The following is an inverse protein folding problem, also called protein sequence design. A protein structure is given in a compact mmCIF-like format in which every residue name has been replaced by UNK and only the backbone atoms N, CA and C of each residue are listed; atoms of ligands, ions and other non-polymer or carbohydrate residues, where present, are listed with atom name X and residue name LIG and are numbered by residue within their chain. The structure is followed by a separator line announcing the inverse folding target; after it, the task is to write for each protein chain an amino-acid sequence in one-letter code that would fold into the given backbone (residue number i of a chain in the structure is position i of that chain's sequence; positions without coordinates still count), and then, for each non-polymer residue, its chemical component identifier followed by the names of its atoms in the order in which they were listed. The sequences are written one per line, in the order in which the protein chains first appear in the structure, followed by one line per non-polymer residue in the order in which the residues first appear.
data_IF_475987859205
#
_entry.id   IF_475987859205
#
_cell.length_a   1.000
_cell.length_b   1.000
_cell.length_c   1.000
_cell.angle_alpha   90.00
_cell.angle_beta   90.00
_cell.angle_gamma   90.00
#
_symmetry.space_group_name_H-M   'P 1'
#
loop_
_entity.id
_entity.type
_entity.pdbx_description
1 polymer ?
#
# COMPACT_ATOMS: atom_id res chain seq x y z
N UNK A 1 0.47 -26.12 -19.79
CA UNK A 1 0.90 -24.35 -19.76
C UNK A 1 0.01 -23.82 -20.16
N UNK A 2 -0.27 -22.57 -19.29
CA UNK A 2 -1.20 -21.74 -19.74
C UNK A 2 -1.71 -20.79 -20.62
N UNK A 3 -2.59 -20.91 -21.60
CA UNK A 3 -2.17 -19.99 -22.43
C UNK A 3 -2.35 -18.15 -21.65
N UNK A 4 -2.61 -17.34 -22.71
CA UNK A 4 -1.94 -15.91 -22.39
C UNK A 4 -3.85 -15.89 -21.84
N UNK A 5 -4.69 -16.36 -22.63
CA UNK A 5 -5.75 -15.65 -22.11
C UNK A 5 -6.56 -16.64 -21.03
N UNK A 6 -5.82 -18.17 -20.55
CA UNK A 6 -6.02 -18.07 -18.95
C UNK A 6 -5.29 -17.57 -18.16
N UNK A 7 -4.28 -17.10 -18.28
CA UNK A 7 -3.63 -16.23 -17.25
C UNK A 7 -4.55 -14.81 -17.08
N UNK A 8 -4.90 -14.18 -18.55
CA UNK A 8 -5.63 -12.99 -18.40
C UNK A 8 -7.14 -13.35 -17.49
N UNK A 9 -7.47 -14.57 -17.32
CA UNK A 9 -8.67 -14.90 -16.62
C UNK A 9 -8.20 -15.24 -15.06
N UNK A 10 -7.36 -15.51 -14.69
CA UNK A 10 -6.99 -15.68 -13.33
C UNK A 10 -6.48 -14.28 -12.69
N UNK A 11 -6.03 -13.27 -13.65
CA UNK A 11 -5.79 -11.90 -13.25
C UNK A 11 -7.20 -11.51 -12.91
N UNK A 12 -8.27 -11.31 -14.02
CA UNK A 12 -9.01 -10.93 -13.86
C UNK A 12 -10.35 -11.21 -12.59
N UNK A 13 -10.04 -12.54 -12.78
CA UNK A 13 -10.63 -13.11 -11.11
C UNK A 13 -10.59 -12.68 -9.64
N UNK A 14 -8.99 -12.16 -9.58
CA UNK A 14 -8.72 -11.58 -8.54
C UNK A 14 -9.06 -10.01 -8.09
N UNK A 15 -8.78 -9.62 -9.39
CA UNK A 15 -9.35 -7.82 -9.34
C UNK A 15 -10.31 -7.30 -9.87
N UNK A 16 -11.36 -8.22 -10.50
CA UNK A 16 -12.72 -7.66 -11.26
C UNK A 16 -13.77 -6.96 -10.53
N UNK A 17 -13.56 -6.64 -9.23
CA UNK A 17 -14.47 -5.88 -8.04
C UNK A 17 -13.84 -4.06 -8.51
N UNK A 18 -12.77 -3.81 -8.99
CA UNK A 18 -11.79 -2.60 -8.07
C UNK A 18 -12.44 -1.30 -9.27
N UNK A 19 -12.80 -0.45 -8.49
CA UNK A 19 -14.31 0.29 -8.33
C UNK A 19 -13.55 1.65 -9.42
N UNK A 20 -12.73 1.55 -10.05
CA UNK A 20 -12.79 2.96 -11.21
C UNK A 20 -12.50 2.12 -12.42
N UNK A 21 -12.60 1.05 -12.69
CA UNK A 21 -12.69 0.46 -14.59
C UNK A 21 -13.67 -0.65 -14.30
N UNK A 22 -14.18 -0.95 -15.41
CA UNK A 22 -14.89 -2.45 -15.89
C UNK A 22 -13.49 -2.91 -16.62
N UNK A 23 -13.22 -4.00 -15.53
CA UNK A 23 -11.91 -4.86 -15.99
C UNK A 23 -12.31 -5.42 -17.01
N UNK A 24 -11.61 -5.80 -18.01
CA UNK A 24 -12.06 -6.59 -19.49
C UNK A 24 -10.48 -7.07 -19.89
N UNK A 25 -10.55 -7.87 -21.06
CA UNK A 25 -9.23 -9.42 -21.54
C UNK A 25 -8.37 -7.84 -22.45
N UNK A 26 -9.65 -7.07 -23.42
CA UNK A 26 -8.47 -6.18 -23.89
C UNK A 26 -8.17 -4.89 -22.89
N UNK A 27 -8.59 -4.63 -21.93
CA UNK A 27 -8.00 -3.48 -20.84
C UNK A 27 -6.91 -4.39 -21.03
N UNK A 28 -6.44 -5.55 -20.33
CA UNK A 28 -5.62 -6.11 -19.85
C UNK A 28 -4.20 -6.62 -20.68
N UNK A 29 -5.06 -6.65 -22.40
CA UNK A 29 -3.89 -6.81 -22.99
C UNK A 29 -3.40 -5.23 -23.63
N UNK A 30 -4.11 -4.69 -23.26
CA UNK A 30 -3.49 -3.35 -23.95
C UNK A 30 -2.84 -2.21 -23.02
N UNK A 31 -2.32 -2.66 -21.80
CA UNK A 31 -1.77 -2.59 -20.84
C UNK A 31 -0.25 -3.48 -20.96
N UNK A 32 -0.51 -4.56 -21.36
CA UNK A 32 0.48 -5.68 -21.26
C UNK A 32 1.57 -5.24 -23.18
N UNK A 33 0.60 -4.86 -24.04
CA UNK A 33 1.49 -4.42 -25.08
C UNK A 33 2.29 -3.62 -24.99
N UNK A 34 2.45 -2.82 -24.05
CA UNK A 34 3.44 -1.79 -23.51
C UNK A 34 4.90 -2.50 -23.19
N UNK A 35 4.54 -3.15 -23.16
CA UNK A 35 5.85 -4.32 -22.65
C UNK A 35 6.68 -5.72 -23.69
N UNK A 36 7.53 -6.02 -23.36
CA UNK A 36 8.18 -6.91 -24.79
C UNK A 36 7.32 -8.28 -24.20
N UNK A 37 6.74 -8.33 -26.30
CA UNK A 37 5.65 -9.92 -26.28
C UNK A 37 6.08 -11.18 -25.45
N UNK A 38 7.80 -10.75 -25.51
CA UNK A 38 8.00 -12.42 -25.17
C UNK A 38 8.34 -12.76 -24.24
N UNK A 39 7.92 -11.48 -22.99
CA UNK A 39 7.64 -11.83 -21.59
C UNK A 39 6.59 -11.53 -21.18
N UNK A 40 5.29 -11.40 -21.84
CA UNK A 40 4.06 -11.15 -21.51
C UNK A 40 3.51 -12.24 -20.62
N UNK A 41 3.54 -13.61 -21.00
CA UNK A 41 3.46 -14.88 -20.18
C UNK A 41 3.97 -14.97 -18.57
N UNK A 42 5.19 -14.53 -18.29
CA UNK A 42 5.53 -14.31 -17.70
C UNK A 42 5.64 -12.94 -15.97
N UNK A 43 5.12 -11.61 -17.01
CA UNK A 43 4.20 -11.08 -16.18
C UNK A 43 2.84 -10.84 -15.69
N UNK A 44 2.08 -11.52 -16.54
CA UNK A 44 0.51 -12.47 -16.29
C UNK A 44 0.62 -13.28 -15.55
N UNK A 45 1.33 -14.11 -15.52
CA UNK A 45 1.48 -15.54 -14.36
C UNK A 45 2.22 -14.65 -13.08
N UNK A 46 3.08 -14.09 -12.96
CA UNK A 46 3.56 -13.50 -11.38
C UNK A 46 2.80 -12.27 -11.36
N UNK A 47 1.75 -11.18 -11.74
CA UNK A 47 1.07 -10.71 -11.57
C UNK A 47 0.00 -11.34 -11.09
N UNK A 48 -0.75 -12.08 -11.61
CA UNK A 48 -1.82 -12.84 -10.89
C UNK A 48 -2.09 -13.42 -9.66
N UNK A 49 -0.71 -14.23 -9.49
CA UNK A 49 -0.09 -15.36 -8.37
C UNK A 49 0.33 -13.74 -7.08
N UNK A 50 1.28 -12.79 -7.25
CA UNK A 50 1.11 -11.31 -6.56
C UNK A 50 -0.67 -10.60 -6.26
N UNK A 51 -1.30 -10.34 -6.99
CA UNK A 51 -2.94 -9.69 -6.57
C UNK A 51 -3.33 -11.21 -6.70
N UNK A 52 -3.61 -11.83 -6.39
CA UNK A 52 -3.81 -13.37 -5.73
C UNK A 52 -3.89 -13.19 -4.46
N UNK A 53 -3.15 -12.36 -4.21
CA UNK A 53 -2.75 -12.79 -2.30
C UNK A 53 -2.16 -11.29 -1.44
N UNK A 54 -2.32 -9.97 -2.58
CA UNK A 54 -2.05 -8.93 -2.39
C UNK A 54 -3.13 -8.01 -2.39
N UNK A 55 -4.18 -8.13 -3.25
CA UNK A 55 -5.26 -7.51 -3.63
C UNK A 55 -6.20 -7.69 -2.41
N UNK A 56 -6.79 -6.48 -2.11
CA UNK A 56 -8.29 -6.29 -1.23
C UNK A 56 -9.31 -6.14 -1.25
N UNK A 57 -10.14 -7.25 -2.08
CA UNK A 57 -11.44 -7.27 -2.80
C UNK A 57 -12.57 -6.65 -1.65
N UNK A 58 -13.46 -6.08 -2.26
CA UNK A 58 -15.06 -5.60 -1.40
C UNK A 58 -15.66 -6.64 -0.57
N UNK A 59 -15.50 -7.77 -0.86
CA UNK A 59 -15.81 -9.03 -0.36
C UNK A 59 -15.11 -9.37 1.19
N UNK A 60 -14.03 -9.68 0.88
CA UNK A 60 -13.12 -9.59 2.05
C UNK A 60 -13.15 -8.15 3.10
N UNK A 61 -13.63 -6.92 2.41
CA UNK A 61 -12.77 -5.82 2.99
C UNK A 61 -14.08 -5.60 4.29
N UNK A 62 -15.50 -6.31 3.22
CA UNK A 62 -16.56 -6.19 3.98
C UNK A 62 -16.56 -7.04 4.88
N UNK A 63 -15.72 -8.17 4.91
CA UNK A 63 -15.57 -9.44 5.83
C UNK A 63 -15.13 -9.04 7.41
N UNK A 64 -13.62 -8.10 6.84
CA UNK A 64 -13.15 -7.75 7.99
C UNK A 64 -13.64 -6.75 8.78
N UNK A 65 -14.43 -5.71 8.17
CA UNK A 65 -15.16 -4.96 9.06
C UNK A 65 -15.96 -5.18 9.86
N UNK A 66 -16.97 -6.55 9.42
CA UNK A 66 -17.39 -7.45 10.53
C UNK A 66 -17.09 -7.99 11.52
N UNK A 67 -15.99 -8.69 11.40
CA UNK A 67 -14.72 -8.94 12.73
C UNK A 67 -14.77 -8.17 13.10
N UNK A 68 -14.21 -7.18 12.91
CA UNK A 68 -13.68 -5.33 13.84
C UNK A 68 -14.78 -5.22 14.60
N UNK A 69 -16.16 -4.87 14.06
CA UNK A 69 -17.57 -4.58 14.43
C UNK A 69 -17.87 -5.28 15.70
N UNK A 70 -17.65 -6.57 15.45
CA UNK A 70 -18.00 -7.22 16.17
C UNK A 70 -16.67 -8.00 17.97
N UNK A 71 -15.57 -7.52 17.40
CA UNK A 71 -14.60 -7.53 17.94
C UNK A 71 -14.70 -6.49 19.72
N UNK A 72 -14.81 -7.74 20.47
CA UNK A 72 -15.38 -7.02 21.78
C UNK A 72 -14.11 -6.60 22.70
N UNK A 73 -13.00 -7.02 21.85
CA UNK A 73 -11.25 -6.03 22.37
C UNK A 73 -11.35 -4.70 22.08
N UNK A 74 -12.50 -4.47 20.77
CA UNK A 74 -12.81 -3.08 20.60
C UNK A 74 -13.70 -2.16 21.05
N UNK A 75 -14.61 -2.99 21.10
CA UNK A 75 -15.75 -2.83 21.54
C UNK A 75 -16.18 -3.14 23.11
N UNK A 76 -15.82 -3.27 24.24
CA UNK A 76 -15.69 -3.87 25.24
C UNK A 76 -17.51 -3.38 26.02
N UNK A 77 -18.22 -2.72 26.13
CA UNK A 77 -19.09 -2.18 26.66
C UNK A 77 -20.33 -2.09 25.46
N UNK A 78 -20.02 -0.97 24.60
CA UNK A 78 -20.73 -1.11 23.19
C UNK A 78 -19.79 -0.15 22.35
N UNK A 79 -20.76 -0.24 20.95
CA UNK A 79 -20.26 0.85 20.02
C UNK A 79 -19.78 2.26 20.37
N UNK A 80 -21.21 2.87 21.24
CA UNK A 80 -21.25 3.88 21.30
C UNK A 80 -20.37 4.57 22.37
N UNK A 81 -19.52 3.11 23.27
CA UNK A 81 -18.31 4.31 24.12
C UNK A 81 -17.36 4.71 23.56
N UNK A 82 -17.20 4.59 22.29
CA UNK A 82 -15.08 4.85 21.76
C UNK A 82 -15.84 6.43 20.74
N UNK A 83 -15.05 6.84 20.39
CA UNK A 83 -14.91 8.08 19.59
C UNK A 83 -13.84 8.10 18.37
N UNK A 84 -14.49 8.02 17.20
CA UNK A 84 -13.52 8.17 15.75
C UNK A 84 -13.21 9.22 15.80
N UNK A 85 -11.67 9.05 15.35
CA UNK A 85 -10.59 10.18 15.17
C UNK A 85 -11.00 10.39 13.50
N UNK A 86 -11.51 12.30 13.46
CA UNK A 86 -11.49 13.28 12.78
C UNK A 86 -12.03 12.83 11.52
N UNK A 87 -13.25 11.80 11.37
CA UNK A 87 -14.39 11.14 10.09
C UNK A 87 -14.44 12.53 9.40
N UNK A 88 -14.43 13.58 9.82
CA UNK A 88 -15.24 14.92 8.98
C UNK A 88 -14.09 15.13 8.04
N UNK A 89 -12.55 14.94 8.32
CA UNK A 89 -11.36 15.19 7.81
C UNK A 89 -10.54 14.11 6.93
N UNK A 90 -11.48 13.09 6.63
CA UNK A 90 -11.48 11.99 6.00
C UNK A 90 -11.63 12.28 4.45
N UNK A 91 -10.77 11.45 3.67
CA UNK A 91 -10.50 11.86 2.16
C UNK A 91 -10.19 11.07 1.13
N UNK A 92 -10.18 10.71 -0.05
CA UNK A 92 -9.84 9.31 -0.45
C UNK A 92 -10.92 8.22 -0.48
N UNK A 93 -9.49 7.17 0.22
CA UNK A 93 -10.18 5.83 0.51
C UNK A 93 -10.71 5.67 1.94
N UNK A 94 -10.26 6.84 2.32
CA UNK A 94 -10.20 6.59 4.25
C UNK A 94 -11.91 6.98 4.41
N UNK A 95 -12.49 7.51 3.16
CA UNK A 95 -13.67 8.73 3.83
C UNK A 95 -14.69 7.05 2.93
N UNK A 96 -14.56 6.57 2.34
CA UNK A 96 -14.94 5.24 1.29
C UNK A 96 -15.12 3.39 2.52
N UNK A 97 -13.71 3.72 3.36
CA UNK A 97 -13.86 2.89 4.09
C UNK A 97 -14.80 2.75 5.36
N UNK A 98 -14.43 4.87 6.19
CA UNK A 98 -15.37 4.95 7.35
C UNK A 98 -16.98 4.44 6.77
N UNK A 99 -17.22 4.79 5.53
CA UNK A 99 -18.43 4.83 5.04
C UNK A 99 -19.10 3.21 5.32
N UNK A 100 -18.19 2.26 4.57
CA UNK A 100 -18.65 0.70 4.69
C UNK A 100 -18.64 0.44 6.23
N UNK A 101 -17.75 1.16 7.08
CA UNK A 101 -17.71 0.65 8.86
C UNK A 101 -19.40 1.44 9.38
N UNK A 102 -19.76 2.57 8.81
CA UNK A 102 -21.12 3.20 9.34
C UNK A 102 -22.56 2.21 9.07
N UNK A 103 -22.12 1.78 7.72
CA UNK A 103 -22.92 0.58 6.99
C UNK A 103 -23.13 -0.36 7.67
N UNK A 104 -22.02 -1.22 8.52
CA UNK A 104 -21.83 -2.06 9.31
C UNK A 104 -22.43 -1.93 10.71
N UNK A 105 -22.45 -0.89 11.18
CA UNK A 105 -22.54 -0.62 12.51
C UNK A 105 -23.96 -0.85 12.47
N UNK A 106 -24.30 0.05 11.41
CA UNK A 106 -25.93 0.17 11.15
C UNK A 106 -26.68 -1.15 10.90
N UNK A 107 -26.22 -1.65 10.28
CA UNK A 107 -26.69 -3.47 10.07
C UNK A 107 -26.73 -4.60 11.04
N UNK A 108 -25.73 -4.15 11.83
CA UNK A 108 -25.15 -4.79 13.09
C UNK A 108 -26.14 -4.54 14.45
N UNK A 109 -25.88 -3.24 14.82
CA UNK A 109 -26.75 -2.85 15.92
C UNK A 109 -27.32 -1.84 15.58
N UNK A 110 -28.07 -0.58 14.52
CA UNK A 110 -28.78 0.23 14.42
C UNK A 110 -28.76 1.49 14.39
N UNK A 111 -27.19 1.59 14.91
CA UNK A 111 -26.07 2.70 15.32
C UNK A 111 -25.36 3.31 14.25
N UNK A 112 -25.44 4.47 14.17
CA UNK A 112 -24.62 5.21 12.96
C UNK A 112 -23.05 5.90 13.56
N UNK A 113 -22.34 5.39 13.66
CA UNK A 113 -20.90 6.64 13.92
C UNK A 113 -21.27 7.57 14.19
N UNK A 114 -22.16 8.68 13.34
CA UNK A 114 -21.82 9.73 14.24
C UNK A 114 -23.22 10.16 15.88
N UNK A 115 -23.72 8.91 16.16
CA UNK A 115 -23.49 8.85 17.31
C UNK A 115 -23.28 7.94 18.52
N UNK A 116 -21.89 7.78 18.51
CA UNK A 116 -20.58 6.97 18.76
C UNK A 116 -20.12 8.01 19.41
N UNK A 117 -19.33 7.71 20.90
CA UNK A 117 -18.82 9.22 21.82
C UNK A 117 -19.41 10.27 22.00
N UNK A 118 -20.40 10.14 22.22
CA UNK A 118 -21.02 11.53 23.16
C UNK A 118 -20.65 11.87 24.66
N UNK A 119 -20.21 12.75 24.68
CA UNK A 119 -19.63 13.45 25.77
C UNK A 119 -18.52 13.15 26.18
N UNK A 120 -17.91 13.20 27.39
CA UNK A 120 -16.65 12.42 27.79
C UNK A 120 -16.32 11.25 27.42
N UNK A 121 -15.09 11.19 26.44
CA UNK A 121 -14.96 9.72 25.98
C UNK A 121 -13.27 9.61 25.98
N UNK A 122 -13.21 8.01 26.67
CA UNK A 122 -11.62 8.59 26.82
C UNK A 122 -10.36 7.24 25.76
N UNK A 123 -11.80 6.37 25.21
CA UNK A 123 -11.43 5.34 24.14
C UNK A 123 -11.52 6.30 22.60
N UNK A 124 -10.39 6.01 21.82
CA UNK A 124 -11.03 6.43 20.48
C UNK A 124 -10.44 5.55 19.54
N UNK A 125 -10.80 5.18 18.09
CA UNK A 125 -10.84 4.94 17.19
C UNK A 125 -10.40 5.34 15.24
N UNK A 126 -9.21 5.50 15.35
CA UNK A 126 -9.18 5.45 13.87
C UNK A 126 -9.03 4.54 12.91
N UNK A 127 -9.38 4.97 11.48
CA UNK A 127 -9.97 3.62 10.75
C UNK A 127 -9.02 4.47 9.31
N UNK A 128 -8.44 3.68 8.67
CA UNK A 128 -8.01 3.54 7.33
C UNK A 128 -7.83 2.37 6.87
N UNK A 129 -7.59 2.44 5.31
CA UNK A 129 -7.14 1.52 4.89
C UNK A 129 -6.01 0.52 4.89
N UNK A 130 -4.89 1.44 4.93
CA UNK A 130 -3.90 1.01 4.88
C UNK A 130 -2.40 1.90 5.31
N UNK A 131 -1.47 1.38 6.53
CA UNK A 131 -0.24 2.23 6.48
C UNK A 131 0.83 1.91 5.88
N UNK A 132 1.73 2.33 5.03
CA UNK A 132 2.34 2.33 3.90
C UNK A 132 3.96 2.91 4.58
N UNK A 133 4.06 4.68 3.85
CA UNK A 133 4.93 5.13 4.88
C UNK A 133 5.13 5.69 6.65
N UNK A 134 3.48 6.01 6.30
CA UNK A 134 3.30 6.30 7.46
C UNK A 134 3.03 8.04 7.48
N UNK A 135 3.53 8.48 7.43
CA UNK A 135 3.57 9.99 6.98
C UNK A 135 2.07 10.69 6.81
N UNK A 136 1.17 10.20 6.51
CA UNK A 136 -0.10 10.86 5.93
C UNK A 136 -0.83 10.52 7.57
N UNK A 137 -0.83 9.12 8.03
CA UNK A 137 -1.36 9.00 9.29
C UNK A 137 -0.35 9.60 10.48
N UNK A 138 0.66 9.29 10.63
CA UNK A 138 1.55 10.40 11.68
C UNK A 138 1.30 12.36 11.81
N UNK A 139 0.74 12.93 10.53
CA UNK A 139 0.21 14.25 9.99
C UNK A 139 -1.17 14.11 10.50
N UNK A 140 -1.86 13.14 10.24
CA UNK A 140 -3.36 13.27 10.89
C UNK A 140 -3.36 13.49 12.43
N UNK A 141 -2.41 12.48 13.05
CA UNK A 141 -2.28 12.16 14.75
C UNK A 141 -1.75 13.55 15.09
N UNK A 142 -0.68 14.16 14.74
CA UNK A 142 -0.35 15.40 15.20
C UNK A 142 -1.37 16.24 15.27
N UNK A 143 -2.06 16.62 14.16
CA UNK A 143 -3.25 17.58 14.06
C UNK A 143 -4.69 17.28 14.99
N UNK A 144 -4.62 15.84 15.07
CA UNK A 144 -5.53 15.57 15.62
C UNK A 144 -5.14 15.47 17.44
N UNK A 145 -3.94 15.32 17.62
CA UNK A 145 -3.11 16.02 19.04
C UNK A 145 -3.78 17.02 19.40
N UNK A 146 -3.32 18.03 18.74
CA UNK A 146 -3.24 19.19 18.60
C UNK A 146 -4.91 19.97 19.31
N UNK A 147 -5.84 19.22 19.38
CA UNK A 147 -7.21 19.46 19.05
C UNK A 147 -7.63 19.05 20.65
N UNK A 148 -6.65 18.33 21.66
CA UNK A 148 -6.76 18.34 23.26
C UNK A 148 -6.02 19.26 24.07
N UNK A 149 -6.93 20.00 25.22
CA UNK A 149 -5.86 20.57 25.77
C UNK A 149 -5.01 19.84 26.66
N UNK A 150 -5.90 18.79 27.12
CA UNK A 150 -5.35 17.94 28.50
C UNK A 150 -4.95 16.10 27.28
N UNK A 151 -3.96 15.79 27.33
CA UNK A 151 -4.03 14.28 26.44
C UNK A 151 -3.74 13.39 27.61
N UNK A 152 -4.00 13.25 28.85
CA UNK A 152 -4.32 12.50 30.01
C UNK A 152 -5.75 11.92 29.88
N UNK A 153 -6.42 12.36 28.84
CA UNK A 153 -8.05 12.22 28.87
C UNK A 153 -7.72 11.71 27.51
N UNK A 154 -7.14 10.80 26.86
CA UNK A 154 -7.38 10.14 26.04
C UNK A 154 -6.25 8.87 26.54
N UNK A 155 -7.31 7.80 27.28
CA UNK A 155 -6.35 6.64 27.60
C UNK A 155 -6.12 5.72 26.55
N UNK A 156 -7.05 5.43 25.98
CA UNK A 156 -6.99 4.44 24.45
C UNK A 156 -7.17 4.99 23.16
N UNK A 157 -6.24 4.45 22.31
CA UNK A 157 -6.38 4.65 20.69
C UNK A 157 -6.62 3.23 19.92
N UNK A 158 -6.87 2.91 19.48
CA UNK A 158 -7.03 1.55 18.56
C UNK A 158 -7.05 2.26 16.82
N UNK A 159 -6.15 1.67 16.34
CA UNK A 159 -5.42 2.27 15.05
C UNK A 159 -6.10 0.92 14.26
N UNK A 160 -7.06 1.04 13.32
CA UNK A 160 -7.45 0.14 12.09
C UNK A 160 -7.45 0.01 11.18
N UNK A 161 -6.16 -0.63 10.38
CA UNK A 161 -5.98 -0.69 8.93
C UNK A 161 -6.25 -1.84 8.66
N UNK A 162 -6.62 -2.31 7.28
CA UNK A 162 -6.38 -3.43 6.28
C UNK A 162 -4.83 -4.27 6.39
N UNK A 163 -4.16 -3.39 5.91
CA UNK A 163 -2.76 -3.42 5.51
C UNK A 163 -2.10 -2.46 6.20
N UNK A 164 -0.35 -3.18 6.48
CA UNK A 164 0.34 -2.85 6.92
C UNK A 164 1.94 -2.91 6.26
N UNK A 165 2.44 -2.02 5.96
CA UNK A 165 3.93 -2.18 5.91
C UNK A 165 4.75 -2.38 6.73
N UNK A 166 6.20 -3.23 6.73
CA UNK A 166 6.90 -3.22 7.97
C UNK A 166 7.87 -2.16 8.10
N UNK A 167 8.33 -1.86 6.42
CA UNK A 167 9.46 -0.84 6.69
C UNK A 167 10.01 0.27 7.49
N UNK A 168 8.41 1.06 8.06
CA UNK A 168 8.80 2.59 8.33
C UNK A 168 7.67 1.94 9.93
N UNK A 169 7.04 0.93 10.02
CA UNK A 169 6.74 0.84 11.53
C UNK A 169 7.34 1.57 13.06
N UNK A 170 8.53 1.38 13.04
CA UNK A 170 9.54 1.92 13.75
C UNK A 170 9.43 3.16 14.44
N UNK A 171 9.33 3.47 12.89
CA UNK A 171 9.25 5.16 12.70
C UNK A 171 7.87 5.76 13.52
N UNK A 172 7.01 5.04 12.76
CA UNK A 172 5.57 5.46 13.26
C UNK A 172 5.07 5.23 14.47
N UNK A 173 5.86 3.59 15.23
CA UNK A 173 5.37 3.46 16.87
C UNK A 173 6.16 4.64 17.43
N UNK A 174 7.43 4.94 16.89
CA UNK A 174 8.16 6.27 17.90
C UNK A 174 7.27 7.73 18.19
N UNK A 175 6.81 8.01 16.77
CA UNK A 175 5.96 9.10 17.02
C UNK A 175 4.83 9.25 17.51
N UNK A 176 3.72 7.91 17.47
CA UNK A 176 2.69 7.28 18.42
C UNK A 176 2.83 7.63 19.63
N UNK A 177 4.50 7.40 20.27
CA UNK A 177 4.78 7.31 22.04
C UNK A 177 5.29 8.71 22.46
N UNK A 178 5.80 9.29 21.25
CA UNK A 178 6.13 10.56 21.54
C UNK A 178 4.82 11.60 21.79
N UNK A 179 3.36 11.31 21.00
CA UNK A 179 2.80 12.24 20.77
C UNK A 179 1.55 11.76 21.91
N UNK A 180 1.78 10.63 22.14
CA UNK A 180 0.67 10.19 23.39
C UNK A 180 0.95 9.31 23.97
N UNK A 181 1.83 10.36 25.16
CA UNK A 181 3.10 9.43 25.90
C UNK A 181 1.93 8.53 27.51
N UNK A 182 1.25 8.58 27.53
CA UNK A 182 0.51 8.04 28.64
C UNK A 182 -1.18 6.87 28.43
N UNK A 183 -1.03 7.20 26.72
CA UNK A 183 -2.06 6.62 25.90
C UNK A 183 -1.74 4.98 25.67
N UNK A 184 -2.92 3.71 26.15
CA UNK A 184 -2.77 2.59 25.58
C UNK A 184 -2.92 2.59 24.08
N UNK A 185 -2.22 2.33 23.02
CA UNK A 185 -2.22 2.37 21.68
C UNK A 185 -2.31 0.69 21.32
N UNK A 186 -3.33 0.50 20.43
CA UNK A 186 -3.48 -0.93 20.06
C UNK A 186 -3.41 -0.51 18.42
N UNK A 187 -2.48 -1.00 17.57
CA UNK A 187 -2.31 -1.48 15.97
C UNK A 187 -2.89 -2.97 15.41
N UNK A 188 -4.16 -2.58 15.20
CA UNK A 188 -4.59 -3.86 14.65
C UNK A 188 -4.76 -3.57 12.68
N UNK A 189 -4.23 -4.69 11.93
CA UNK A 189 -4.24 -4.78 10.76
C UNK A 189 -4.19 -6.79 10.31
N UNK A 190 -5.05 -6.74 9.27
CA UNK A 190 -5.73 -8.46 8.60
C UNK A 190 -3.85 -8.48 7.58
N UNK A 191 -3.74 -7.91 7.13
CA UNK A 191 -2.91 -7.99 6.38
C UNK A 191 -0.93 -6.98 6.69
N UNK A 192 0.02 -7.66 6.37
CA UNK A 192 1.47 -7.52 6.81
C UNK A 192 1.97 -7.69 6.00
N UNK A 193 2.95 -6.86 5.27
CA UNK A 193 3.56 -6.83 4.46
C UNK A 193 5.21 -6.38 4.98
N UNK A 194 5.48 -7.53 4.71
CA UNK A 194 7.53 -7.62 5.34
C UNK A 194 8.35 -7.30 4.38
N UNK A 195 8.34 -5.49 4.03
CA UNK A 195 9.43 -5.23 3.58
C UNK A 195 10.03 -4.28 4.47
N UNK A 196 10.50 -4.85 5.21
CA UNK A 196 11.74 -4.04 6.28
C UNK A 196 12.69 -4.87 5.44
N UNK A 197 14.37 -3.80 5.26
CA UNK A 197 15.33 -3.65 4.42
C UNK A 197 16.35 -4.72 5.39
N UNK A 198 16.30 -4.33 6.96
CA UNK A 198 16.71 -5.66 7.78
C UNK A 198 16.58 -7.29 7.52
N UNK A 199 15.11 -7.28 7.54
CA UNK A 199 14.55 -8.85 7.30
C UNK A 199 14.77 -9.08 5.51
N UNK A 200 14.89 -8.23 4.86
CA UNK A 200 15.00 -8.77 2.90
C UNK A 200 16.07 -9.51 2.66
N UNK A 201 17.02 -10.24 3.56
CA UNK A 201 18.01 -11.11 3.12
C UNK A 201 16.84 -12.22 3.33
N UNK A 202 15.75 -12.48 4.36
CA UNK A 202 15.31 -13.58 4.26
C UNK A 202 13.95 -13.61 4.14
N UNK A 203 13.35 -12.41 3.78
CA UNK A 203 11.97 -12.16 2.98
C UNK A 203 11.85 -10.67 2.82
N UNK A 204 10.91 -10.35 1.83
CA UNK A 204 10.90 -9.10 1.49
C UNK A 204 9.58 -9.47 0.67
N UNK A 205 8.79 -8.77 1.13
CA UNK A 205 7.14 -8.42 0.13
C UNK A 205 7.17 -7.00 -0.16
N UNK A 206 7.73 -6.94 -1.56
CA UNK A 206 7.56 -5.64 -2.75
C UNK A 206 8.30 -5.39 -3.39
N UNK A 207 8.30 -4.77 -4.55
CA UNK A 207 8.81 -4.81 -5.61
C UNK A 207 10.64 -4.35 -5.22
N UNK A 208 11.73 -5.00 -5.47
CA UNK A 208 13.01 -4.40 -5.36
C UNK A 208 13.82 -5.02 -6.07
N UNK A 209 14.46 -4.21 -7.23
CA UNK A 209 15.39 -4.74 -8.71
C UNK A 209 16.42 -5.35 -8.15
N UNK A 210 17.08 -6.59 -8.59
CA UNK A 210 17.98 -7.16 -8.24
C UNK A 210 19.32 -6.64 -8.96
N UNK A 211 20.58 -6.69 -8.33
CA UNK A 211 21.73 -6.51 -8.97
C UNK A 211 22.24 -8.05 -9.69
N UNK A 212 21.73 -8.82 -9.87
CA UNK A 212 21.98 -9.75 -10.52
C UNK A 212 21.34 -10.17 -11.69
N UNK A 213 21.04 -8.93 -12.69
CA UNK A 213 20.49 -9.18 -13.94
C UNK A 213 21.30 -7.39 -14.04
N UNK A 214 21.76 -7.19 -15.76
CA UNK A 214 21.43 -6.21 -16.21
C UNK A 214 20.26 -5.36 -16.89
N UNK A 215 20.84 -3.68 -16.70
CA UNK A 215 19.64 -3.26 -16.96
C UNK A 215 19.57 -1.86 -18.56
N UNK A 216 19.15 -2.00 -18.56
CA UNK A 216 19.37 -1.01 -19.98
C UNK A 216 20.06 0.22 -19.72
N UNK A 217 20.92 1.02 -20.86
CA UNK A 217 21.00 2.13 -20.46
C UNK A 217 20.83 3.03 -19.65
N UNK A 218 19.65 3.50 -19.95
CA UNK A 218 18.48 4.58 -19.75
C UNK A 218 18.04 3.96 -17.69
N UNK A 219 17.49 3.19 -17.41
CA UNK A 219 17.99 2.45 -16.28
C UNK A 219 19.24 2.87 -15.86
N UNK A 220 20.34 2.05 -16.23
CA UNK A 220 21.65 2.35 -15.11
C UNK A 220 21.83 3.60 -15.15
N UNK A 221 21.85 4.85 -15.80
CA UNK A 221 22.00 6.01 -15.57
C UNK A 221 20.77 6.59 -14.51
N UNK A 222 19.60 5.94 -14.57
CA UNK A 222 18.56 6.52 -13.34
C UNK A 222 18.92 6.28 -12.05
N UNK A 223 19.87 4.95 -12.14
CA UNK A 223 20.38 3.94 -10.83
C UNK A 223 21.54 4.81 -10.58
N UNK A 224 22.60 5.20 -11.36
CA UNK A 224 23.84 6.41 -10.97
C UNK A 224 22.97 7.05 -10.16
N UNK A 225 22.61 7.98 -11.05
CA UNK A 225 21.72 9.85 -10.56
C UNK A 225 21.09 9.24 -9.09
N UNK A 226 20.82 8.15 -8.43
CA UNK A 226 19.89 7.95 -7.03
C UNK A 226 21.18 7.59 -6.90
N UNK A 227 22.31 7.00 -6.49
CA UNK A 227 23.52 6.67 -6.38
C UNK A 227 24.39 7.81 -5.92
N UNK A 228 24.60 8.76 -6.54
CA UNK A 228 24.95 9.97 -6.91
C UNK A 228 24.13 10.96 -5.60
N UNK A 229 22.84 11.38 -5.92
CA UNK A 229 21.70 12.15 -5.09
C UNK A 229 22.49 11.69 -3.70
N UNK A 230 22.67 10.40 -3.00
CA UNK A 230 23.08 9.79 -1.53
C UNK A 230 24.14 10.45 -1.39
N UNK A 231 23.20 11.41 -0.28
CA UNK A 231 24.80 12.15 0.68
C UNK A 231 24.64 11.88 2.07
N UNK A 232 23.96 11.38 2.83
CA UNK A 232 23.87 10.83 4.41
C UNK A 232 24.02 10.02 4.91
N UNK A 233 24.13 9.15 5.79
CA UNK A 233 25.14 7.87 6.44
C UNK A 233 23.43 6.92 6.39
N UNK A 234 22.10 7.68 6.81
CA UNK A 234 20.46 6.95 6.60
C UNK A 234 20.54 6.33 4.95
N UNK A 235 21.36 7.11 4.07
CA UNK A 235 21.03 6.70 2.58
C UNK A 235 21.99 5.17 2.43
N UNK A 236 23.30 4.92 3.17
CA UNK A 236 24.44 4.25 2.76
C UNK A 236 24.02 3.40 3.22
N UNK A 237 23.61 2.48 4.07
CA UNK A 237 22.60 1.81 4.62
C UNK A 237 21.60 0.97 4.12
N UNK A 238 20.85 1.57 2.75
CA UNK A 238 20.15 1.06 2.52
C UNK A 238 20.34 0.69 0.83
N UNK A 239 20.40 -0.39 0.42
CA UNK A 239 21.24 -1.21 -0.61
C UNK A 239 20.12 -0.67 -1.75
N UNK A 240 20.56 -0.03 -3.08
CA UNK A 240 19.24 0.45 -4.23
C UNK A 240 18.94 -0.86 -4.58
N UNK A 241 19.83 -1.98 -4.97
CA UNK A 241 19.12 -3.16 -5.48
C UNK A 241 19.46 -4.14 -4.32
N UNK A 242 18.55 -5.19 -4.44
CA UNK A 242 18.58 -6.15 -3.73
C UNK A 242 19.71 -6.99 -4.50
N UNK A 243 20.49 -8.03 -3.32
CA UNK A 243 21.88 -8.81 -4.04
C UNK A 243 21.14 -10.19 -4.46
N UNK A 244 21.52 -10.20 -5.39
CA UNK A 244 21.20 -11.60 -6.06
C UNK A 244 20.99 -12.99 -5.07
N UNK A 245 19.81 -13.83 -5.23
CA UNK A 245 19.39 -14.63 -4.76
C UNK A 245 18.59 -14.28 -3.64
N UNK A 246 18.57 -13.25 -2.78
CA UNK A 246 17.52 -12.23 -1.97
C UNK A 246 16.05 -12.37 -2.51
N UNK A 247 15.33 -12.56 -1.66
CA UNK A 247 14.88 -12.70 -0.37
C UNK A 247 15.02 -14.54 -0.91
N UNK A 248 15.27 -15.03 0.33
CA UNK A 248 15.25 -16.61 0.31
C UNK A 248 14.19 -17.18 0.33
N UNK A 249 12.92 -16.87 1.08
CA UNK A 249 11.96 -16.94 0.46
C UNK A 249 10.81 -16.08 0.21
N UNK A 250 9.78 -16.40 -0.67
CA UNK A 250 8.83 -15.55 -1.24
C UNK A 250 7.85 -15.94 -1.53
N UNK A 251 6.53 -15.33 -0.99
CA UNK A 251 5.34 -15.97 -0.98
C UNK A 251 4.43 -15.52 -2.40
N UNK A 252 4.82 -14.64 -3.14
CA UNK A 252 4.06 -13.50 -4.23
C UNK A 252 4.63 -14.39 -4.99
N UNK A 253 5.89 -14.56 -5.68
CA UNK A 253 6.63 -14.82 -7.03
C UNK A 253 6.52 -16.18 -6.86
N UNK A 254 5.99 -17.08 -8.36
CA UNK A 254 6.53 -18.77 -8.35
C UNK A 254 7.93 -19.30 -8.59
N UNK A 255 8.80 -18.21 -8.78
CA UNK A 255 10.13 -17.83 -8.80
C UNK A 255 11.15 -16.84 -8.88
N UNK A 256 12.16 -17.39 -8.33
CA UNK A 256 13.24 -16.07 -8.22
C UNK A 256 13.93 -15.46 -9.01
N UNK A 257 13.74 -16.12 -10.59
CA UNK A 257 14.06 -15.65 -12.15
C UNK A 257 13.35 -14.71 -12.87
N UNK A 258 11.57 -15.45 -12.33
CA UNK A 258 10.60 -14.83 -12.65
C UNK A 258 10.18 -13.44 -12.00
N UNK A 259 10.84 -13.35 -10.50
CA UNK A 259 10.58 -11.74 -9.90
C UNK A 259 11.81 -11.25 -10.10
N UNK A 260 12.85 -11.34 -10.62
CA UNK A 260 14.02 -10.88 -11.32
C UNK A 260 13.66 -9.81 -12.67
N UNK A 261 13.14 -10.80 -13.38
CA UNK A 261 12.58 -10.24 -14.44
C UNK A 261 11.83 -9.22 -14.59
N UNK A 262 10.64 -9.79 -14.07
CA UNK A 262 8.86 -8.85 -13.56
C UNK A 262 9.51 -7.17 -12.70
N UNK A 263 10.46 -7.19 -12.04
CA UNK A 263 10.92 -6.30 -11.57
C UNK A 263 12.04 -5.88 -12.34
N UNK A 264 12.55 -5.90 -13.06
CA UNK A 264 13.64 -5.22 -14.10
C UNK A 264 12.79 -4.76 -14.78
N UNK A 265 11.56 -5.46 -15.74
CA UNK A 265 10.58 -4.75 -16.95
C UNK A 265 9.92 -3.60 -16.04
N UNK A 266 9.41 -3.75 -14.68
CA UNK A 266 8.52 -2.92 -14.05
C UNK A 266 9.36 -1.42 -13.89
N UNK A 267 10.64 -1.95 -12.92
CA UNK A 267 11.53 -0.77 -13.31
C UNK A 267 11.93 0.03 -14.61
N UNK A 268 12.54 -0.85 -16.07
CA UNK A 268 12.79 0.06 -16.81
C UNK A 268 11.54 0.67 -17.70
N UNK A 269 10.25 0.27 -17.52
CA UNK A 269 9.63 1.07 -17.73
C UNK A 269 8.84 2.02 -16.60
N UNK A 270 8.82 1.90 -16.05
CA UNK A 270 8.69 3.09 -14.67
C UNK A 270 9.66 4.24 -14.74
N UNK A 271 11.16 3.98 -15.29
CA UNK A 271 12.18 4.89 -15.99
C UNK A 271 11.89 5.71 -17.06
N UNK A 272 11.37 5.13 -17.81
CA UNK A 272 10.99 5.46 -19.32
C UNK A 272 9.77 6.61 -18.70
N UNK A 273 8.55 5.85 -18.08
CA UNK A 273 7.34 7.08 -17.72
C UNK A 273 8.01 8.50 -16.96
N UNK A 274 8.79 8.05 -15.72
CA UNK A 274 9.51 9.03 -15.12
C UNK A 274 10.50 10.49 -16.23
N UNK A 275 11.45 9.70 -16.77
CA UNK A 275 11.81 10.64 -17.82
C UNK A 275 10.99 11.17 -18.94
N UNK A 276 9.75 10.76 -19.01
CA UNK A 276 9.11 11.54 -19.82
C UNK A 276 7.50 12.50 -19.56
N UNK A 277 7.78 12.32 -17.44
CA UNK A 277 7.33 13.40 -17.06
C UNK A 277 7.74 14.82 -17.38
N UNK A 278 7.01 15.73 -17.63
CA UNK A 278 7.42 17.38 -17.67
C UNK A 278 8.12 17.70 -16.14
N UNK A 279 7.49 17.24 -15.42
CA UNK A 279 7.88 17.90 -13.98
C UNK A 279 7.16 16.34 -12.97
N UNK A 280 7.87 15.35 -12.89
CA UNK A 280 8.26 14.66 -11.59
C UNK A 280 8.64 15.44 -10.42
N UNK A 281 7.38 14.89 -9.37
CA UNK A 281 7.54 15.08 -8.26
C UNK A 281 8.85 14.38 -7.44
N UNK A 282 9.85 15.17 -6.78
CA UNK A 282 11.19 14.41 -6.36
C UNK A 282 10.80 13.05 -5.61
N UNK A 283 9.59 12.92 -4.92
CA UNK A 283 9.43 11.62 -4.61
C UNK A 283 8.91 10.32 -5.33
N UNK A 284 8.48 10.96 -6.83
CA UNK A 284 7.90 10.20 -7.47
C UNK A 284 9.49 9.40 -8.31
N UNK A 285 9.03 7.75 -8.17
CA UNK A 285 10.07 7.33 -8.22
C UNK A 285 9.50 6.04 -9.05
N UNK A 286 10.18 5.07 -10.07
CA UNK A 286 9.34 4.35 -10.81
C UNK A 286 9.20 3.21 -10.15
N UNK A 287 9.19 2.78 -9.51
CA UNK A 287 8.10 1.40 -8.22
C UNK A 287 7.88 2.23 -7.25
N UNK A 288 6.95 3.62 -7.40
CA UNK A 288 5.82 3.86 -6.75
C UNK A 288 6.55 5.12 -5.43
N UNK A 289 5.58 5.86 -5.01
CA UNK A 289 6.20 7.23 -3.74
C UNK A 289 6.98 6.95 -2.83
N UNK A 290 8.31 7.66 -2.75
CA UNK A 290 9.46 7.49 -1.76
C UNK A 290 9.74 8.29 -1.43
N UNK A 291 9.79 8.87 -0.17
CA UNK A 291 10.29 9.94 0.21
C UNK A 291 12.43 9.55 0.50
N UNK A 292 12.31 8.55 0.80
CA UNK A 292 13.87 7.99 0.68
C UNK A 292 14.43 8.12 -0.50
N UNK A 293 15.81 8.40 -0.86
CA UNK A 293 16.61 8.10 -1.85
C UNK A 293 16.27 6.33 -2.33
N UNK A 294 15.36 6.16 -3.25
CA UNK A 294 15.60 4.68 -3.22
C UNK A 294 14.88 4.34 -5.25
N UNK A 295 14.69 3.30 -5.53
CA UNK A 295 13.59 3.11 -7.06
C UNK A 295 12.14 3.39 -6.52
N UNK A 296 11.67 3.44 -5.55
CA UNK A 296 10.36 3.45 -5.25
C UNK A 296 9.98 2.94 -3.86
N UNK A 297 8.70 2.33 -3.00
CA UNK A 297 8.19 2.01 -2.48
C UNK A 297 8.06 0.56 -2.77
N UNK A 298 7.76 -0.13 -3.88
CA UNK A 298 7.28 -0.75 -4.12
C UNK A 298 6.15 -1.88 -3.74
N UNK A 299 5.25 -1.24 -3.28
CA UNK A 299 4.19 -1.90 -2.76
C UNK A 299 3.22 -2.90 -3.52
N UNK A 300 3.02 -4.11 -3.35
CA UNK A 300 2.15 -4.82 -3.78
C UNK A 300 0.60 -4.42 -3.89
N UNK A 301 0.32 -3.94 -2.73
CA UNK A 301 -1.21 -3.98 -1.51
C UNK A 301 -2.07 -3.15 -2.59
N UNK A 302 -3.00 -3.30 -3.36
CA UNK A 302 -3.85 -2.27 -3.94
C UNK A 302 -5.88 -3.11 -3.36
N UNK A 303 -6.34 -1.91 -2.98
CA UNK A 303 -7.89 -2.70 -3.23
C UNK A 303 -8.82 -2.26 -4.19
N UNK A 304 -9.88 -2.60 -3.92
CA UNK A 304 -11.27 -2.46 -5.01
C UNK A 304 -11.14 -0.92 -4.98
N UNK A 305 -10.95 -0.23 -4.20
CA UNK A 305 -11.08 1.33 -3.75
C UNK A 305 -10.47 1.83 -4.91
N UNK A 306 -9.08 1.48 -4.90
CA UNK A 306 -7.85 2.51 -5.79
C UNK A 306 -6.56 1.74 -5.12
N UNK A 307 -5.41 2.20 -5.98
CA UNK A 307 -3.96 1.82 -5.94
C UNK A 307 -3.70 2.94 -5.43
N UNK A 308 -2.57 2.62 -4.70
CA UNK A 308 -1.66 3.66 -3.50
C UNK A 308 -0.45 4.42 -4.90
N UNK A 309 -0.17 5.63 -4.69
CA UNK A 309 1.05 6.28 -4.93
C UNK A 309 2.01 5.57 -4.85
N UNK A 310 2.26 4.31 -3.98
CA UNK A 310 3.25 3.53 -3.33
C UNK A 310 3.93 2.39 -3.97
N UNK A 311 2.74 2.01 -5.41
CA UNK A 311 2.94 0.95 -6.26
C UNK A 311 3.28 1.65 -7.02
N UNK A 312 4.36 0.43 -8.37
CA UNK A 312 5.04 1.01 -9.36
C UNK A 312 4.65 1.75 -10.16
N UNK A 313 4.83 2.66 -10.78
CA UNK A 313 3.91 3.98 -11.97
C UNK A 313 3.70 2.47 -12.72
N UNK A 314 4.28 2.01 -13.41
CA UNK A 314 4.05 1.56 -14.62
C UNK A 314 2.54 0.91 -14.18
N UNK A 315 2.28 0.84 -13.21
CA UNK A 315 0.25 -0.19 -13.11
C UNK A 315 -0.83 1.06 -12.73
N UNK A 316 -0.20 2.39 -12.39
CA UNK A 316 -1.66 3.01 -13.07
C UNK A 316 -1.28 4.83 -12.88
N UNK A 317 -0.25 5.00 -13.72
CA UNK A 317 0.47 5.94 -14.25
C UNK A 317 -0.56 6.37 -15.41
N UNK A 318 -1.23 7.51 -15.65
CA UNK A 318 -2.05 7.40 -17.26
C UNK A 318 -2.00 9.36 -17.61
N UNK A 319 -0.68 9.30 -17.93
CA UNK A 319 0.07 10.09 -18.76
C UNK A 319 1.50 10.19 -19.64
N UNK A 320 1.88 10.72 -20.57
CA UNK A 320 2.71 10.63 -21.17
C UNK A 320 2.88 9.75 -22.25
N UNK A 321 1.49 9.36 -22.87
CA UNK A 321 1.36 8.25 -23.80
C UNK A 321 1.07 6.75 -22.93
N UNK A 322 1.67 6.47 -21.50
CA UNK A 322 1.26 5.47 -20.60
C UNK A 322 -0.17 4.94 -20.68
N UNK A 323 -0.44 3.45 -21.06
CA UNK A 323 -2.05 3.31 -20.39
C UNK A 323 -1.91 2.50 -19.13
N UNK A 324 -2.57 2.77 -17.96
CA UNK A 324 -2.54 2.48 -16.87
C UNK A 324 -3.13 0.53 -16.34
N UNK A 325 -2.83 -0.17 -15.74
CA UNK A 325 -3.62 -1.18 -15.67
C UNK A 325 -4.56 -0.97 -14.25
N UNK A 326 -4.72 0.12 -13.65
CA UNK A 326 -5.44 0.09 -12.69
C UNK A 326 -5.39 1.82 -12.26
N UNK A 327 -6.44 2.18 -12.91
CA UNK A 327 -6.78 3.58 -13.08
C UNK A 327 -6.91 3.87 -11.71
N UNK A 328 -6.12 5.24 -11.09
CA UNK A 328 -6.25 6.09 -9.99
C UNK A 328 -7.20 6.26 -10.02
N UNK A 329 -8.44 6.94 -9.20
CA UNK A 329 -9.18 8.36 -8.86
C UNK A 329 -8.10 9.37 -7.99
N UNK A 330 -7.63 10.39 -8.65
CA UNK A 330 -7.54 11.34 -7.74
C UNK A 330 -7.89 11.55 -6.44
N UNK A 331 -7.04 12.15 -5.80
CA UNK A 331 -7.64 12.10 -4.12
C UNK A 331 -7.87 13.05 -4.01
#
# INVERSE_FOLDING_TARGET
MKDTGDLISSLLAAVSDYGNINFSDGHVERWLEQFPAEHHKVILKELANVLGRSYLSRMEMKRMIGEITADANIFPDSVESVKFMDPRKAEGNQKMVLQMFDEALSEAYGISMAKCGKGEVASYIYIDEAIWSGERFVDGLRRWVATFDDLQSIERLDIIVFAVHTRDLDYITAQMERLLPHTRIYLRHFIEFKNRLDDAKKVYEGYWPSSGIGYNEETTDYISRIVKMRSNVRDEGVPILRKSGHPKSDAYFTGAMNRKLVEKLFLEKGVEIVNHMMKPEVYMKPLGYDASRTLGFGSYYISHLNISDHCPLVMWWEEGGWYPLFPRKGN
#
